data_IF_086328730436
#
_entry.id   IF_086328730436
#
_cell.length_a   1.000
_cell.length_b   1.000
_cell.length_c   1.000
_cell.angle_alpha   90.00
_cell.angle_beta   90.00
_cell.angle_gamma   90.00
#
_symmetry.space_group_name_H-M   'P 1'
#
loop_
_entity.id
_entity.type
_entity.pdbx_description
1 polymer ?
#
# COMPACT_ATOMS: atom_id res chain seq x y z
N UNK A 1 33.79 35.78 -34.70
CA UNK A 1 32.28 35.88 -35.84
C UNK A 1 32.87 37.51 -36.11
N UNK A 2 32.18 37.50 -37.78
CA UNK A 2 32.70 38.85 -38.75
C UNK A 2 31.41 39.60 -38.61
N UNK A 3 31.36 41.04 -38.21
CA UNK A 3 30.55 41.63 -38.52
C UNK A 3 31.32 43.58 -39.33
N UNK A 4 30.33 43.82 -40.67
CA UNK A 4 30.57 44.28 -41.48
C UNK A 4 30.24 45.88 -41.14
N UNK A 5 31.41 47.09 -41.23
CA UNK A 5 30.78 48.07 -40.62
C UNK A 5 30.68 49.01 -42.19
N UNK A 6 29.40 49.55 -42.40
CA UNK A 6 29.09 50.11 -43.79
C UNK A 6 29.34 52.22 -43.03
N UNK A 7 30.03 52.14 -43.48
CA UNK A 7 30.19 53.80 -43.61
C UNK A 7 29.80 54.22 -45.09
N UNK A 8 28.78 55.32 -45.06
CA UNK A 8 28.32 56.35 -46.75
C UNK A 8 28.59 57.77 -46.02
N UNK A 9 28.44 58.09 -47.21
CA UNK A 9 28.91 59.72 -47.54
C UNK A 9 30.34 59.91 -47.26
N UNK A 10 31.83 59.53 -47.42
CA UNK A 10 33.21 59.28 -47.72
C UNK A 10 33.21 60.22 -48.97
N UNK A 11 33.68 61.68 -48.49
CA UNK A 11 34.01 62.37 -49.72
C UNK A 11 35.46 62.25 -50.37
N UNK A 12 35.65 61.74 -50.60
CA UNK A 12 37.39 61.86 -51.28
C UNK A 12 37.95 61.19 -50.60
N UNK A 13 38.32 60.24 -49.44
CA UNK A 13 39.07 60.50 -48.60
C UNK A 13 40.37 59.24 -49.25
N UNK A 14 41.48 59.76 -48.59
CA UNK A 14 42.37 58.32 -48.69
C UNK A 14 43.57 58.91 -47.92
N UNK A 15 44.21 57.83 -47.60
CA UNK A 15 43.65 56.21 -46.93
C UNK A 15 43.15 56.23 -45.59
N UNK A 16 42.01 56.22 -45.17
CA UNK A 16 41.01 55.47 -44.32
C UNK A 16 41.97 54.61 -43.31
N UNK A 17 42.51 55.00 -41.99
CA UNK A 17 43.16 54.11 -40.92
C UNK A 17 42.56 53.92 -39.98
N UNK A 18 41.86 52.52 -39.77
CA UNK A 18 41.31 52.15 -39.02
C UNK A 18 41.45 51.61 -37.50
N UNK A 19 41.59 51.95 -35.80
CA UNK A 19 42.60 51.41 -34.92
C UNK A 19 40.98 51.13 -33.94
N UNK A 20 41.02 50.09 -33.20
CA UNK A 20 40.29 50.01 -32.24
C UNK A 20 41.40 49.81 -30.47
N UNK A 21 40.60 50.68 -29.77
CA UNK A 21 40.31 50.51 -28.75
C UNK A 21 40.86 48.86 -27.72
N UNK A 22 41.51 48.61 -26.76
CA UNK A 22 41.18 47.91 -25.82
C UNK A 22 39.33 47.79 -25.61
N UNK A 23 38.54 46.79 -25.65
CA UNK A 23 37.42 46.47 -24.91
C UNK A 23 37.52 45.89 -23.31
N UNK A 24 36.51 47.05 -23.00
CA UNK A 24 37.34 47.08 -21.16
C UNK A 24 35.73 46.62 -20.85
N UNK A 25 35.08 45.80 -19.95
CA UNK A 25 33.73 45.81 -19.15
C UNK A 25 33.76 46.52 -18.11
N UNK A 26 32.43 47.11 -17.86
CA UNK A 26 31.99 48.11 -17.29
C UNK A 26 32.83 48.11 -15.59
N UNK A 27 33.26 46.77 -15.01
CA UNK A 27 33.48 46.21 -13.85
C UNK A 27 34.99 46.46 -13.43
N UNK A 28 36.03 46.86 -15.04
CA UNK A 28 37.27 46.53 -15.30
C UNK A 28 38.19 45.29 -14.70
N UNK A 29 37.20 44.39 -14.43
CA UNK A 29 37.80 42.98 -14.35
C UNK A 29 38.21 41.97 -15.38
N UNK A 30 37.46 42.41 -16.70
CA UNK A 30 38.32 41.59 -17.93
C UNK A 30 38.08 43.08 -18.81
N UNK A 31 39.22 42.83 -19.72
CA UNK A 31 39.17 43.21 -21.37
C UNK A 31 39.49 41.90 -22.70
N UNK A 32 38.93 42.59 -23.15
CA UNK A 32 39.51 42.05 -24.87
C UNK A 32 40.50 42.69 -25.42
N UNK A 33 41.50 42.61 -25.90
CA UNK A 33 42.61 43.46 -25.97
C UNK A 33 42.57 43.87 -27.55
N UNK A 34 42.64 44.82 -28.15
CA UNK A 34 42.70 45.27 -29.18
C UNK A 34 43.54 44.57 -30.57
N UNK A 35 44.35 43.50 -29.87
CA UNK A 35 45.18 42.78 -30.89
C UNK A 35 44.49 41.73 -31.05
N UNK A 36 42.90 41.48 -30.86
CA UNK A 36 42.45 39.95 -30.96
C UNK A 36 40.80 40.62 -32.00
N UNK A 37 40.97 41.83 -32.32
CA UNK A 37 40.04 42.73 -33.42
C UNK A 37 40.83 43.20 -34.53
N UNK A 38 40.63 41.87 -35.42
CA UNK A 38 41.43 42.57 -36.71
C UNK A 38 40.27 43.23 -37.62
N UNK A 39 40.96 45.05 -37.89
CA UNK A 39 40.13 45.46 -38.32
C UNK A 39 40.73 45.35 -40.43
N UNK A 40 39.74 45.34 -40.98
CA UNK A 40 40.64 44.98 -42.87
C UNK A 40 40.34 46.31 -43.04
N UNK A 41 41.42 47.07 -43.62
CA UNK A 41 41.13 48.30 -43.98
C UNK A 41 41.28 47.65 -45.36
N UNK A 42 40.29 48.70 -46.55
CA UNK A 42 40.11 48.73 -48.02
C UNK A 42 40.97 49.32 -48.25
N UNK A 43 42.43 49.16 -48.72
CA UNK A 43 43.45 50.12 -49.44
C UNK A 43 42.67 50.45 -50.94
N UNK A 44 41.77 50.29 -51.23
CA UNK A 44 41.60 50.89 -52.25
C UNK A 44 40.57 52.44 -52.15
N UNK A 45 41.48 53.82 -52.80
CA UNK A 45 40.81 54.74 -53.15
C UNK A 45 39.46 54.54 -53.29
N UNK A 46 38.65 55.04 -52.34
CA UNK A 46 37.23 55.14 -52.44
C UNK A 46 36.84 56.16 -53.54
N UNK A 47 35.87 56.08 -54.68
CA UNK A 47 35.24 56.68 -55.49
C UNK A 47 34.05 57.98 -54.67
N UNK A 48 34.32 58.87 -54.80
CA UNK A 48 33.33 59.71 -54.52
C UNK A 48 31.96 59.35 -54.00
N UNK A 49 31.38 59.78 -53.38
CA UNK A 49 29.85 58.88 -53.23
C UNK A 49 29.72 57.60 -53.17
N UNK A 50 30.51 56.75 -52.79
CA UNK A 50 30.02 55.12 -53.01
C UNK A 50 30.55 54.75 -51.43
N UNK A 51 29.88 53.99 -50.74
CA UNK A 51 29.77 53.83 -49.49
C UNK A 51 30.63 52.54 -49.57
N UNK A 52 31.59 52.44 -48.15
CA UNK A 52 32.68 51.78 -47.77
C UNK A 52 32.38 50.90 -47.19
N UNK A 53 32.82 49.24 -47.11
CA UNK A 53 32.39 48.51 -45.85
C UNK A 53 33.44 47.92 -44.90
N UNK A 54 33.66 48.70 -43.78
CA UNK A 54 35.00 47.99 -43.06
C UNK A 54 34.93 46.50 -42.63
N UNK A 55 35.02 45.62 -42.30
CA UNK A 55 35.10 44.31 -42.32
C UNK A 55 35.97 44.78 -40.75
N UNK A 56 35.08 44.09 -39.49
CA UNK A 56 35.43 43.76 -38.14
C UNK A 56 35.38 42.42 -38.40
N UNK A 57 36.70 42.17 -37.93
CA UNK A 57 36.65 40.49 -37.75
C UNK A 57 37.10 40.51 -35.90
N UNK A 58 36.39 39.69 -35.32
CA UNK A 58 36.46 39.69 -33.40
C UNK A 58 36.37 38.30 -33.53
N UNK A 59 38.16 38.15 -32.99
CA UNK A 59 38.05 36.90 -32.12
C UNK A 59 37.98 36.56 -31.04
N UNK A 60 37.53 35.43 -30.29
CA UNK A 60 36.86 35.47 -29.26
C UNK A 60 37.38 34.22 -28.48
N UNK A 61 38.59 33.60 -29.14
CA UNK A 61 38.97 32.36 -28.60
C UNK A 61 39.64 32.79 -27.60
N UNK A 62 39.88 33.96 -27.02
CA UNK A 62 40.96 34.37 -25.58
C UNK A 62 40.14 35.47 -24.86
N UNK A 63 39.00 35.27 -25.08
CA UNK A 63 37.70 36.50 -24.51
C UNK A 63 37.73 35.65 -23.02
N UNK A 64 38.61 36.67 -22.11
CA UNK A 64 38.53 36.08 -20.37
C UNK A 64 36.83 35.79 -19.68
N UNK A 65 35.86 36.35 -20.08
CA UNK A 65 34.27 36.22 -19.51
C UNK A 65 33.19 36.85 -19.88
N UNK A 66 32.24 35.77 -20.20
CA UNK A 66 30.87 36.88 -20.28
C UNK A 66 30.76 38.15 -19.83
N UNK A 67 30.15 39.30 -20.50
CA UNK A 67 30.06 41.06 -20.10
C UNK A 67 29.48 41.38 -21.28
N UNK A 68 29.81 43.08 -20.79
CA UNK A 68 29.55 43.45 -21.77
C UNK A 68 30.86 44.80 -21.76
N UNK A 69 31.29 45.03 -22.79
CA UNK A 69 32.55 45.29 -23.26
C UNK A 69 32.32 46.66 -24.18
N UNK A 70 32.78 47.62 -23.45
CA UNK A 70 33.09 49.11 -24.42
C UNK A 70 34.29 49.55 -24.44
N UNK A 71 34.22 49.98 -25.98
CA UNK A 71 35.56 50.70 -26.54
C UNK A 71 34.87 51.63 -27.47
N UNK A 72 36.27 52.04 -28.55
CA UNK A 72 35.85 52.67 -29.78
C UNK A 72 36.61 52.36 -30.95
N UNK A 73 36.37 52.70 -31.66
CA UNK A 73 36.92 52.19 -33.00
C UNK A 73 37.12 53.83 -33.10
N UNK A 74 38.71 54.34 -33.73
CA UNK A 74 39.38 55.54 -33.84
C UNK A 74 39.50 55.02 -35.91
N UNK A 75 38.59 56.06 -36.63
CA UNK A 75 38.57 56.40 -38.07
C UNK A 75 39.45 57.55 -37.73
N UNK A 76 40.35 57.20 -38.29
CA UNK A 76 41.72 58.45 -39.02
C UNK A 76 41.44 58.83 -40.64
N UNK A 77 41.24 60.07 -41.01
CA UNK A 77 40.90 60.70 -42.75
C UNK A 77 41.36 61.89 -42.50
N UNK A 78 42.16 62.60 -43.95
CA UNK A 78 43.07 63.74 -43.49
C UNK A 78 42.28 65.00 -42.89
N UNK A 79 40.96 65.02 -42.95
CA UNK A 79 39.76 65.69 -42.59
C UNK A 79 40.26 65.89 -40.95
N UNK A 80 40.29 64.68 -39.81
CA UNK A 80 40.29 64.42 -38.44
C UNK A 80 39.50 63.01 -37.83
N UNK A 81 39.51 62.79 -36.90
CA UNK A 81 39.62 61.64 -36.06
C UNK A 81 37.94 61.75 -35.81
N UNK A 82 37.01 60.60 -36.50
CA UNK A 82 35.74 59.75 -36.01
C UNK A 82 35.67 59.12 -34.81
N UNK A 83 35.06 58.71 -33.79
CA UNK A 83 34.95 57.94 -33.07
C UNK A 83 33.57 57.53 -32.94
N UNK A 84 34.13 55.95 -33.26
CA UNK A 84 32.64 55.47 -33.17
C UNK A 84 32.69 53.90 -31.99
N UNK A 85 31.49 54.51 -31.10
CA UNK A 85 31.39 53.27 -29.80
C UNK A 85 31.41 51.86 -30.29
N UNK A 86 31.97 51.16 -29.67
CA UNK A 86 31.84 49.88 -29.86
C UNK A 86 31.25 49.23 -28.79
N UNK A 87 30.64 48.29 -28.69
CA UNK A 87 29.65 47.48 -27.49
C UNK A 87 29.30 46.22 -28.39
N UNK A 88 30.46 45.48 -27.40
CA UNK A 88 30.47 43.93 -27.37
C UNK A 88 30.04 43.21 -26.17
N UNK A 89 28.41 42.49 -26.78
CA UNK A 89 28.20 41.59 -25.57
C UNK A 89 29.08 40.25 -25.40
N UNK A 90 29.42 39.14 -24.59
CA UNK A 90 29.56 37.94 -24.67
C UNK A 90 29.03 37.10 -23.87
N UNK A 91 28.20 36.30 -23.79
CA UNK A 91 27.66 35.19 -22.96
C UNK A 91 28.04 34.17 -23.01
N UNK A 92 28.42 33.03 -22.02
CA UNK A 92 28.58 31.88 -21.40
C UNK A 92 27.59 30.78 -22.43
N UNK A 93 28.68 29.94 -23.17
CA UNK A 93 28.52 28.73 -23.58
C UNK A 93 27.19 27.81 -22.97
N UNK A 94 26.39 27.57 -23.68
CA UNK A 94 25.20 27.11 -23.69
C UNK A 94 25.13 25.61 -22.89
N UNK A 95 26.25 24.94 -22.88
CA UNK A 95 26.73 23.16 -22.19
C UNK A 95 26.32 23.97 -20.22
N UNK A 96 26.80 24.55 -19.76
CA UNK A 96 26.80 25.01 -18.36
C UNK A 96 25.79 25.36 -17.94
N UNK A 97 24.96 26.41 -18.17
CA UNK A 97 23.37 26.94 -18.51
C UNK A 97 22.38 26.06 -18.48
N UNK A 98 23.25 24.76 -19.57
CA UNK A 98 21.72 23.60 -19.18
C UNK A 98 21.97 22.65 -18.47
N UNK A 99 23.33 22.08 -18.29
CA UNK A 99 23.20 21.70 -16.82
C UNK A 99 22.46 21.59 -15.91
N UNK A 100 22.85 23.03 -15.21
CA UNK A 100 22.51 23.67 -14.34
C UNK A 100 20.53 23.72 -14.09
N UNK A 101 20.43 23.99 -15.23
CA UNK A 101 18.83 23.60 -15.79
C UNK A 101 18.43 22.13 -15.29
N UNK A 102 19.08 21.28 -15.56
CA UNK A 102 18.93 19.88 -15.16
C UNK A 102 18.87 19.76 -14.14
N UNK A 103 20.10 19.90 -13.16
CA UNK A 103 20.06 19.76 -12.23
C UNK A 103 18.57 20.65 -11.41
N UNK A 104 18.60 21.73 -11.76
CA UNK A 104 17.22 22.16 -10.50
C UNK A 104 16.41 21.35 -11.00
N UNK A 105 15.83 20.95 -12.16
CA UNK A 105 14.65 20.49 -12.52
C UNK A 105 14.55 18.97 -11.58
N UNK A 106 15.33 18.33 -11.48
CA UNK A 106 15.88 16.60 -10.88
C UNK A 106 15.62 16.97 -9.64
N UNK A 107 16.25 18.33 -8.95
CA UNK A 107 16.08 18.33 -7.70
C UNK A 107 14.64 18.67 -7.45
N UNK A 108 14.00 19.82 -8.37
CA UNK A 108 12.39 19.69 -7.60
C UNK A 108 11.36 18.82 -8.03
N UNK A 109 11.66 17.61 -9.39
CA UNK A 109 10.64 16.30 -9.35
C UNK A 109 11.55 15.59 -7.99
N UNK A 110 12.38 15.26 -7.73
CA UNK A 110 12.78 15.02 -7.00
C UNK A 110 12.10 14.72 -5.23
N UNK A 111 12.50 16.30 -5.15
CA UNK A 111 11.78 16.31 -4.04
C UNK A 111 10.48 16.38 -4.01
N UNK A 112 9.18 16.81 -5.08
CA UNK A 112 8.15 16.45 -5.21
C UNK A 112 7.32 14.81 -5.27
N UNK A 113 8.34 14.40 -5.93
CA UNK A 113 8.47 12.52 -5.58
C UNK A 113 8.31 12.68 -4.31
N UNK A 114 9.25 12.78 -3.42
CA UNK A 114 9.56 12.65 -2.30
C UNK A 114 8.44 12.75 -1.21
N UNK A 115 7.76 14.08 -1.46
CA UNK A 115 6.92 14.62 -0.89
C UNK A 115 5.52 14.05 -0.93
N UNK A 116 5.46 13.34 -2.16
CA UNK A 116 4.33 12.67 -3.10
C UNK A 116 4.02 11.29 -2.56
N UNK A 117 4.60 10.39 -2.55
CA UNK A 117 4.50 9.04 -2.42
C UNK A 117 6.34 8.93 -1.27
N UNK A 118 7.31 9.51 -0.90
CA UNK A 118 8.13 9.11 0.04
C UNK A 118 7.86 8.96 1.84
N UNK A 119 6.85 10.42 1.74
CA UNK A 119 6.67 10.79 3.11
C UNK A 119 5.11 9.72 4.06
N UNK A 120 4.33 9.42 2.75
CA UNK A 120 3.29 8.80 3.17
C UNK A 120 3.73 7.54 3.99
N UNK A 121 4.38 6.47 2.55
CA UNK A 121 5.36 5.64 3.37
C UNK A 121 6.17 5.43 4.36
N UNK A 122 6.86 6.34 4.25
CA UNK A 122 7.82 6.08 5.81
C UNK A 122 6.78 6.67 7.37
N UNK A 123 6.03 7.68 7.15
CA UNK A 123 4.78 7.60 7.89
C UNK A 123 4.30 6.34 8.41
N UNK A 124 3.37 5.42 7.55
CA UNK A 124 2.83 3.92 7.82
C UNK A 124 3.49 3.09 8.05
N UNK A 125 5.07 3.28 7.73
CA UNK A 125 5.93 2.43 8.45
C UNK A 125 6.75 2.60 9.90
N UNK A 126 6.73 4.06 10.01
CA UNK A 126 6.68 4.18 11.69
C UNK A 126 5.65 3.83 12.08
N UNK A 127 4.16 3.98 11.68
CA UNK A 127 3.03 4.13 12.73
C UNK A 127 3.29 2.15 12.92
N UNK A 128 3.44 1.36 11.44
CA UNK A 128 3.39 -0.01 11.94
C UNK A 128 4.55 -0.60 13.09
N UNK A 129 5.71 0.23 12.95
CA UNK A 129 6.81 0.11 13.98
C UNK A 129 6.77 0.19 15.54
N UNK A 130 5.92 1.40 15.47
CA UNK A 130 5.08 1.77 16.60
C UNK A 130 4.60 0.85 17.65
N UNK A 131 3.43 0.80 16.75
CA UNK A 131 2.32 -0.69 16.76
C UNK A 131 2.94 -1.81 17.43
N UNK A 132 3.91 -2.23 16.78
CA UNK A 132 4.67 -3.48 16.78
C UNK A 132 5.49 -3.47 18.68
N UNK A 133 6.06 -2.34 18.67
CA UNK A 133 6.72 -2.14 19.59
C UNK A 133 5.86 -1.43 20.86
N UNK A 134 4.73 -1.48 20.76
CA UNK A 134 3.78 -1.39 21.91
C UNK A 134 3.25 -2.71 22.26
N UNK A 135 2.85 -3.60 21.10
CA UNK A 135 2.81 -5.30 21.38
C UNK A 135 3.96 -5.84 21.72
N UNK A 136 5.18 -5.41 21.62
CA UNK A 136 6.46 -6.41 22.63
C UNK A 136 6.52 -5.56 23.80
N UNK A 137 5.69 -4.35 23.90
CA UNK A 137 5.72 -4.12 25.68
C UNK A 137 5.15 -4.77 26.38
N UNK A 138 3.89 -5.11 25.74
CA UNK A 138 2.83 -5.42 26.90
C UNK A 138 2.92 -7.04 26.89
N UNK A 139 3.51 -7.95 28.05
CA UNK A 139 3.52 -9.25 28.09
C UNK A 139 2.47 -9.59 28.51
N UNK A 140 1.17 -9.01 28.68
CA UNK A 140 0.02 -10.27 28.60
C UNK A 140 -0.73 -10.42 27.25
N UNK A 141 -0.11 -9.59 26.20
CA UNK A 141 -0.66 -9.80 24.91
C UNK A 141 -0.74 -11.17 23.99
N UNK A 142 -2.28 -11.77 24.53
CA UNK A 142 -2.62 -12.95 23.84
C UNK A 142 -2.21 -13.74 22.47
N UNK A 143 -1.59 -14.33 22.12
CA UNK A 143 -0.96 -15.14 21.35
C UNK A 143 -2.16 -14.78 19.51
N UNK A 144 -3.37 -14.48 19.86
CA UNK A 144 -4.36 -14.83 19.19
C UNK A 144 -4.39 -13.17 18.43
N UNK A 145 -4.58 -12.39 19.91
CA UNK A 145 -4.69 -11.48 19.46
C UNK A 145 -3.35 -10.54 18.74
N UNK A 146 -2.29 -11.11 19.28
CA UNK A 146 -1.25 -10.62 18.48
C UNK A 146 -0.66 -11.26 17.01
N UNK A 147 -1.52 -12.47 16.33
CA UNK A 147 -1.43 -13.21 15.72
C UNK A 147 -2.74 -11.92 14.50
N UNK A 148 -3.37 -11.85 15.22
CA UNK A 148 -4.47 -10.71 14.10
C UNK A 148 -3.45 -9.68 13.49
N UNK A 149 -3.19 -8.75 14.92
CA UNK A 149 -2.72 -7.39 14.20
C UNK A 149 -1.58 -7.31 13.40
N UNK A 150 -0.80 -8.88 13.06
CA UNK A 150 0.62 -8.97 12.62
C UNK A 150 0.11 -9.63 11.35
N UNK A 151 -1.28 -10.08 11.09
CA UNK A 151 -2.05 -10.34 9.62
C UNK A 151 -2.28 -8.61 9.22
N UNK A 152 -3.35 -7.83 10.14
CA UNK A 152 -3.12 -6.69 9.48
C UNK A 152 -1.98 -6.15 8.63
N UNK A 153 -0.98 -6.48 9.72
CA UNK A 153 0.35 -5.19 9.76
C UNK A 153 1.23 -5.93 8.04
N UNK A 154 1.38 -7.08 8.16
CA UNK A 154 1.39 -7.78 6.71
C UNK A 154 0.87 -7.43 5.28
N UNK A 155 -1.03 -7.26 6.00
CA UNK A 155 -1.44 -6.53 4.39
C UNK A 155 -0.83 -5.15 3.83
N UNK A 156 -0.42 -4.05 5.02
CA UNK A 156 -0.14 -3.28 5.18
C UNK A 156 1.00 -3.11 4.13
N UNK A 157 1.53 -3.92 4.47
CA UNK A 157 3.17 -3.83 3.80
C UNK A 157 3.05 -4.70 2.53
N UNK A 158 1.96 -5.54 2.41
CA UNK A 158 1.85 -5.96 0.63
C UNK A 158 0.69 -4.53 -0.40
N UNK A 159 0.75 -4.03 0.62
CA UNK A 159 -0.30 -2.81 -0.24
C UNK A 159 0.80 -1.56 -0.43
N UNK A 160 1.71 -1.23 0.67
CA UNK A 160 2.88 -0.64 0.75
C UNK A 160 3.65 -0.57 -0.69
N UNK A 161 4.35 -2.31 -0.93
CA UNK A 161 5.21 -2.56 -1.79
C UNK A 161 4.24 -2.54 -3.13
N UNK A 162 2.90 -2.64 -3.28
CA UNK A 162 2.03 -2.53 -4.83
C UNK A 162 1.66 -0.88 -4.85
N UNK A 163 2.22 -0.13 -3.61
CA UNK A 163 2.13 1.16 -3.84
C UNK A 163 0.56 1.80 -3.57
N UNK A 164 -0.03 1.61 -3.37
CA UNK A 164 -1.85 1.23 -2.72
C UNK A 164 -2.13 2.50 -1.52
N UNK A 165 -1.69 3.15 -1.20
CA UNK A 165 -1.55 4.28 -0.53
C UNK A 165 -2.72 4.09 0.87
N UNK A 166 -3.87 4.48 -0.30
CA UNK A 166 -5.12 4.13 0.52
C UNK A 166 -5.35 2.60 1.27
N UNK A 167 -5.18 1.44 0.73
CA UNK A 167 -5.65 0.49 1.37
C UNK A 167 -4.38 0.10 2.01
N UNK A 168 -3.15 0.34 2.27
CA UNK A 168 -2.10 0.72 3.28
C UNK A 168 -2.11 1.10 4.23
N UNK A 169 -3.38 2.48 4.35
CA UNK A 169 -3.91 3.80 5.03
C UNK A 169 -5.13 3.21 6.32
N UNK A 170 -5.92 1.90 5.57
CA UNK A 170 -7.21 1.19 5.83
C UNK A 170 -6.79 0.41 6.76
N UNK A 171 -5.65 -0.24 6.08
CA UNK A 171 -5.24 -2.03 6.91
C UNK A 171 -4.45 -1.31 8.53
N UNK A 172 -3.49 -0.15 8.44
CA UNK A 172 -3.12 0.53 9.71
C UNK A 172 -4.18 0.87 10.59
N UNK A 173 -5.49 1.29 9.96
CA UNK A 173 -6.34 1.48 10.83
C UNK A 173 -6.95 0.82 11.69
N UNK A 174 -7.33 -0.52 10.84
CA UNK A 174 -7.79 -1.90 11.26
C UNK A 174 -7.35 -2.58 12.73
N UNK A 175 -5.76 -2.46 11.84
CA UNK A 175 -4.62 -3.44 13.05
C UNK A 175 -4.64 -2.03 13.96
N UNK A 176 -4.59 -0.85 14.22
CA UNK A 176 -4.59 -0.16 15.39
C UNK A 176 -6.36 -0.39 16.44
N UNK A 177 -7.05 -0.53 15.54
CA UNK A 177 -8.82 -0.86 16.27
C UNK A 177 -8.53 -1.64 17.09
N UNK A 178 -7.99 -2.98 16.53
CA UNK A 178 -7.88 -4.23 17.10
C UNK A 178 -6.82 -4.25 18.36
N UNK A 179 -6.00 -3.29 18.22
CA UNK A 179 -4.94 -2.98 19.33
C UNK A 179 -5.64 -2.04 20.50
N UNK A 180 -6.01 -1.35 19.83
CA UNK A 180 -7.42 -0.49 20.80
C UNK A 180 -8.42 -1.15 21.61
N UNK A 181 -8.83 -2.08 20.85
CA UNK A 181 -10.10 -3.35 21.52
C UNK A 181 -9.31 -3.92 22.33
N UNK A 182 -8.27 -4.67 22.59
CA UNK A 182 -7.24 -4.92 23.24
C UNK A 182 -6.97 -4.66 24.97
N UNK A 183 -6.00 -3.31 24.62
CA UNK A 183 -6.30 -2.68 25.18
C UNK A 183 -7.21 -1.72 26.79
N UNK A 184 -8.22 -1.77 25.69
CA UNK A 184 -9.82 -0.86 26.14
C UNK A 184 -10.29 -1.93 26.91
N UNK A 185 -10.38 -3.37 26.92
CA UNK A 185 -10.69 -3.95 27.95
C UNK A 185 -10.21 -5.50 28.30
N UNK A 186 -8.34 -5.19 28.57
CA UNK A 186 -7.36 -5.74 28.89
C UNK A 186 -7.91 -6.98 29.33
N UNK A 187 -8.56 -6.29 31.07
CA UNK A 187 -8.65 -7.30 32.15
C UNK A 187 -9.83 -8.47 31.89
N UNK A 188 -11.29 -7.91 31.27
CA UNK A 188 -12.12 -8.57 30.74
C UNK A 188 -11.22 -9.63 29.57
N UNK A 189 -10.90 -9.53 28.90
CA UNK A 189 -10.17 -9.99 27.65
C UNK A 189 -9.28 -11.29 28.14
N UNK A 190 -8.24 -11.28 29.37
CA UNK A 190 -7.63 -12.27 29.88
C UNK A 190 -8.67 -12.99 30.52
N UNK A 191 -9.53 -12.37 31.20
CA UNK A 191 -10.47 -13.59 32.00
C UNK A 191 -11.11 -13.96 31.41
N UNK A 192 -11.94 -13.83 30.25
CA UNK A 192 -12.43 -14.46 29.45
C UNK A 192 -11.69 -15.80 28.53
N UNK A 193 -10.56 -14.93 28.38
CA UNK A 193 -9.35 -16.79 27.49
C UNK A 193 -9.17 -17.49 28.69
N UNK A 194 -8.33 -16.72 29.65
CA UNK A 194 -8.20 -17.77 31.24
C UNK A 194 -9.55 -19.03 31.50
N UNK A 195 -10.97 -18.13 31.02
CA UNK A 195 -12.33 -18.93 31.34
C UNK A 195 -12.00 -19.64 30.46
N UNK A 196 -12.12 -19.77 28.86
CA UNK A 196 -12.34 -20.73 27.71
C UNK A 196 -11.16 -22.17 27.73
N UNK A 197 -9.95 -21.41 28.36
CA UNK A 197 -8.74 -22.53 28.63
C UNK A 197 -8.95 -23.60 29.68
N UNK A 198 -9.56 -22.98 30.74
CA UNK A 198 -9.43 -23.90 32.25
C UNK A 198 -10.51 -24.67 31.96
N UNK A 199 -11.91 -23.58 32.19
CA UNK A 199 -13.28 -24.36 32.07
C UNK A 199 -13.91 -24.86 30.90
N UNK A 200 -13.55 -24.66 29.62
CA UNK A 200 -13.64 -25.44 28.30
C UNK A 200 -13.36 -26.24 28.02
N UNK A 201 -11.82 -25.60 27.71
CA UNK A 201 -10.73 -26.42 26.31
C UNK A 201 -10.39 -27.30 27.69
N UNK A 202 -9.63 -27.20 29.13
CA UNK A 202 -9.46 -28.73 30.15
C UNK A 202 -10.58 -29.17 30.25
N UNK A 203 -11.71 -28.85 30.59
CA UNK A 203 -12.54 -29.78 31.09
C UNK A 203 -13.62 -30.44 29.62
N UNK A 204 -13.00 -30.57 28.23
CA UNK A 204 -13.25 -31.18 27.31
C UNK A 204 -11.72 -32.09 27.26
N UNK A 205 -10.79 -31.93 27.80
CA UNK A 205 -9.76 -32.58 27.58
C UNK A 205 -9.79 -33.34 28.78
N UNK A 206 -10.31 -33.61 29.56
CA UNK A 206 -10.56 -34.76 31.19
C UNK A 206 -11.42 -35.18 30.44
N UNK A 207 -12.22 -35.32 29.29
CA UNK A 207 -13.14 -36.33 29.35
C UNK A 207 -12.74 -37.48 28.74
N UNK A 208 -13.24 -38.74 28.91
CA UNK A 208 -11.91 -40.01 28.45
C UNK A 208 -12.24 -40.03 26.67
N UNK A 209 -11.17 -40.69 26.58
CA UNK A 209 -10.97 -40.58 25.21
C UNK A 209 -12.00 -41.24 23.82
N UNK A 210 -12.12 -42.27 24.71
CA UNK A 210 -14.00 -42.85 23.65
C UNK A 210 -14.86 -41.71 23.33
N UNK A 211 -15.14 -40.60 24.72
CA UNK A 211 -16.14 -39.69 24.93
C UNK A 211 -15.90 -38.68 23.54
N UNK A 212 -14.44 -37.97 23.64
CA UNK A 212 -14.08 -37.17 22.50
C UNK A 212 -13.91 -37.54 20.98
N UNK A 213 -14.55 -39.03 20.66
CA UNK A 213 -14.40 -39.22 19.97
C UNK A 213 -15.74 -39.62 19.06
N UNK A 214 -16.54 -39.40 20.30
CA UNK A 214 -18.11 -39.31 19.46
C UNK A 214 -18.58 -38.32 18.70
N UNK A 215 -19.22 -38.86 17.94
CA UNK A 215 -19.76 -37.27 17.01
C UNK A 215 -20.29 -36.14 17.73
N UNK A 216 -21.18 -36.14 18.27
CA UNK A 216 -21.69 -34.98 19.50
C UNK A 216 -20.60 -33.97 19.93
N UNK A 217 -19.40 -35.02 20.52
CA UNK A 217 -18.29 -34.32 21.19
C UNK A 217 -16.98 -33.70 19.69
N UNK A 218 -17.31 -34.31 18.75
CA UNK A 218 -16.19 -33.73 17.45
C UNK A 218 -17.02 -32.66 17.27
N UNK A 219 -18.24 -32.25 16.78
CA UNK A 219 -18.52 -30.81 16.46
C UNK A 219 -18.44 -29.77 17.68
N UNK A 220 -18.45 -30.59 19.34
CA UNK A 220 -18.54 -29.36 20.18
C UNK A 220 -16.99 -28.89 20.00
N UNK A 221 -15.80 -29.99 19.58
CA UNK A 221 -14.62 -29.53 18.92
C UNK A 221 -14.41 -28.32 18.21
N UNK A 222 -15.48 -28.89 17.24
CA UNK A 222 -15.56 -27.95 15.96
C UNK A 222 -15.69 -26.24 16.71
N UNK A 223 -16.75 -26.36 17.51
CA UNK A 223 -17.43 -25.45 17.48
C UNK A 223 -16.33 -24.32 18.69
N UNK A 224 -15.59 -25.06 19.23
CA UNK A 224 -14.32 -24.56 20.10
C UNK A 224 -13.27 -24.11 18.69
N UNK A 225 -13.17 -24.89 18.03
CA UNK A 225 -11.62 -24.57 16.96
C UNK A 225 -12.13 -23.49 16.06
N UNK A 226 -13.75 -22.98 16.10
CA UNK A 226 -14.26 -22.14 15.15
C UNK A 226 -14.30 -21.07 15.74
N UNK A 227 -14.77 -21.22 17.28
CA UNK A 227 -14.38 -20.00 18.41
C UNK A 227 -13.06 -19.21 18.21
N UNK A 228 -12.35 -19.73 18.57
CA UNK A 228 -10.81 -19.59 18.72
C UNK A 228 -10.23 -18.49 17.18
N UNK A 229 -10.83 -19.42 15.76
CA UNK A 229 -10.69 -18.76 14.44
C UNK A 229 -11.25 -17.76 14.67
N UNK A 230 -12.83 -17.51 14.97
CA UNK A 230 -13.24 -16.51 15.19
C UNK A 230 -12.34 -15.08 15.84
N UNK A 231 -12.14 -15.55 16.74
CA UNK A 231 -11.00 -14.55 17.90
C UNK A 231 -10.21 -13.91 17.11
N UNK A 232 -9.29 -15.20 16.07
CA UNK A 232 -8.23 -14.83 15.56
C UNK A 232 -8.50 -14.00 14.46
N UNK A 233 -9.90 -13.92 13.72
CA UNK A 233 -9.89 -13.17 13.08
C UNK A 233 -10.53 -11.59 13.10
N UNK A 234 -10.73 -11.38 14.40
CA UNK A 234 -11.16 -10.07 15.14
C UNK A 234 -12.47 -9.46 15.40
N UNK A 235 -13.74 -10.91 14.69
CA UNK A 235 -14.70 -11.36 14.99
C UNK A 235 -15.56 -10.63 15.85
N UNK A 236 -14.82 -10.82 17.04
CA UNK A 236 -16.06 -10.40 18.63
C UNK A 236 -14.87 -9.11 18.71
N UNK A 237 -16.57 -8.42 18.98
CA UNK A 237 -16.04 -6.58 19.56
C UNK A 237 -15.76 -6.64 20.80
N UNK A 238 -16.33 -7.15 21.55
CA UNK A 238 -16.38 -7.08 22.60
C UNK A 238 -16.34 -8.82 24.00
N UNK A 239 -15.51 -8.59 25.22
CA UNK A 239 -15.73 -9.86 26.25
C UNK A 239 -16.24 -10.60 25.85
N UNK A 240 -17.85 -9.98 26.16
CA UNK A 240 -19.18 -10.00 26.91
C UNK A 240 -19.18 -11.43 25.10
N UNK A 241 -19.34 -10.90 24.29
CA UNK A 241 -19.42 -11.44 22.91
C UNK A 241 -18.95 -12.99 23.27
N UNK A 242 -17.38 -13.06 23.54
CA UNK A 242 -16.61 -14.54 23.38
C UNK A 242 -17.20 -15.11 24.62
N UNK A 243 -17.65 -14.35 26.16
CA UNK A 243 -18.21 -15.15 27.24
C UNK A 243 -19.61 -15.62 27.30
N UNK A 244 -20.59 -15.19 25.90
CA UNK A 244 -21.74 -15.82 25.61
C UNK A 244 -21.59 -17.02 25.20
N UNK A 245 -20.25 -16.67 23.56
CA UNK A 245 -20.26 -18.22 23.22
C UNK A 245 -19.37 -19.41 23.85
N UNK A 246 -18.51 -19.28 25.01
CA UNK A 246 -18.09 -20.06 25.72
C UNK A 246 -18.90 -20.37 26.56
N UNK A 247 -20.03 -19.75 27.11
CA UNK A 247 -21.03 -20.71 28.10
C UNK A 247 -22.21 -21.36 27.08
N UNK A 248 -22.17 -21.43 26.15
CA UNK A 248 -23.39 -22.07 24.99
C UNK A 248 -22.52 -23.49 24.79
N UNK A 249 -20.91 -23.26 24.67
CA UNK A 249 -20.13 -24.60 24.77
C UNK A 249 -20.27 -25.21 25.42
N UNK A 250 -19.88 -24.70 26.78
CA UNK A 250 -19.97 -25.46 28.05
C UNK A 250 -21.48 -26.03 28.42
N UNK A 251 -22.53 -25.80 27.88
CA UNK A 251 -23.90 -25.96 27.84
C UNK A 251 -23.85 -27.34 27.38
N UNK A 252 -23.24 -27.39 25.75
CA UNK A 252 -23.34 -28.53 25.23
C UNK A 252 -22.82 -29.54 26.02
N UNK A 253 -21.42 -29.24 26.54
CA UNK A 253 -20.78 -30.57 27.67
C UNK A 253 -21.54 -30.82 28.10
N UNK A 254 -22.37 -30.04 29.30
CA UNK A 254 -23.19 -30.56 30.14
C UNK A 254 -24.30 -31.48 29.88
N UNK A 255 -24.93 -30.89 28.98
CA UNK A 255 -26.17 -31.22 28.26
C UNK A 255 -26.11 -33.22 28.02
N UNK A 256 -24.49 -33.48 27.17
CA UNK A 256 -24.15 -34.26 27.44
C UNK A 256 -24.43 -35.20 28.56
N UNK A 257 -23.43 -34.70 29.72
CA UNK A 257 -22.80 -35.36 30.58
C UNK A 257 -24.36 -35.64 31.53
N UNK A 258 -25.36 -34.45 30.95
CA UNK A 258 -26.65 -34.85 32.21
C UNK A 258 -27.45 -35.87 31.07
N UNK A 259 -27.74 -36.25 29.70
CA UNK A 259 -28.31 -37.33 29.11
C UNK A 259 -27.36 -38.32 29.10
N UNK A 260 -26.09 -38.36 29.32
CA UNK A 260 -25.42 -39.80 30.02
C UNK A 260 -25.65 -40.61 31.46
N UNK A 261 -25.67 -39.43 31.80
CA UNK A 261 -26.00 -39.61 33.61
C UNK A 261 -27.64 -40.42 33.59
N UNK A 262 -28.65 -39.55 32.88
CA UNK A 262 -30.03 -39.95 32.69
C UNK A 262 -30.25 -41.48 32.28
N UNK A 263 -29.44 -41.42 31.51
CA UNK A 263 -29.54 -42.90 30.99
C UNK A 263 -29.44 -44.01 31.56
N UNK A 264 -27.63 -43.76 32.44
CA UNK A 264 -27.38 -44.79 33.50
C UNK A 264 -28.38 -44.72 34.78
N UNK A 265 -28.45 -43.75 35.43
CA UNK A 265 -30.04 -43.62 35.95
C UNK A 265 -31.12 -44.57 36.07
N UNK A 266 -31.30 -44.22 34.57
CA UNK A 266 -32.35 -45.49 34.09
C UNK A 266 -31.96 -47.16 33.89
N UNK A 267 -30.64 -47.79 33.50
CA UNK A 267 -30.11 -48.36 33.33
C UNK A 267 -30.04 -49.17 34.86
N UNK A 268 -29.77 -48.37 35.80
CA UNK A 268 -29.77 -48.99 37.04
C UNK A 268 -31.49 -49.15 37.93
N UNK A 269 -32.40 -48.38 37.35
CA UNK A 269 -33.73 -48.56 38.04
C UNK A 269 -34.16 -49.91 37.09
N UNK A 270 -33.87 -50.52 35.50
CA UNK A 270 -33.95 -51.31 35.00
C UNK A 270 -33.68 -52.74 36.23
N UNK A 271 -32.46 -52.72 37.21
CA UNK A 271 -32.27 -54.12 38.18
C UNK A 271 -33.07 -54.63 38.85
N UNK A 272 -34.41 -53.47 39.09
CA UNK A 272 -35.57 -53.73 39.78
C UNK A 272 -36.43 -55.07 38.31
N UNK A 273 -36.43 -54.70 37.22
CA UNK A 273 -37.30 -55.75 36.68
C UNK A 273 -36.86 -57.58 36.59
N UNK A 274 -37.86 -58.14 36.61
CA UNK A 274 -37.42 -59.90 35.77
C UNK A 274 -36.39 -59.37 35.13
N UNK A 275 -35.83 -60.11 34.75
CA UNK A 275 -34.75 -60.15 33.56
C UNK A 275 -35.04 -60.84 32.08
N UNK A 276 -36.02 -61.30 31.47
CA UNK A 276 -36.48 -61.01 30.41
C UNK A 276 -36.67 -59.37 29.79
N UNK A 277 -38.07 -58.92 30.54
CA UNK A 277 -38.14 -57.52 30.78
C UNK A 277 -36.99 -56.07 30.58
N UNK A 278 -36.24 -56.75 31.87
CA UNK A 278 -34.77 -55.81 31.74
C UNK A 278 -33.96 -55.87 30.24
N UNK A 279 -33.85 -57.13 29.82
CA UNK A 279 -33.08 -56.99 28.98
C UNK A 279 -33.94 -56.04 27.17
N UNK A 280 -35.00 -56.26 27.74
CA UNK A 280 -35.83 -55.46 26.57
C UNK A 280 -35.75 -53.72 26.49
N UNK A 281 -35.74 -53.35 28.08
CA UNK A 281 -35.40 -52.20 28.06
C UNK A 281 -33.56 -51.51 28.12
N UNK A 282 -32.74 -52.35 28.74
CA UNK A 282 -31.29 -52.45 28.17
C UNK A 282 -31.59 -52.23 26.98
N UNK A 283 -31.63 -52.69 25.55
CA UNK A 283 -31.30 -52.11 24.26
C UNK A 283 -32.11 -51.54 24.02
N UNK A 284 -33.04 -50.64 24.58
CA UNK A 284 -34.00 -49.19 24.17
C UNK A 284 -32.64 -48.39 24.41
N UNK A 285 -32.16 -48.89 25.90
CA UNK A 285 -31.51 -47.19 26.55
C UNK A 285 -30.23 -47.52 25.71
N UNK A 286 -29.49 -49.07 25.15
CA UNK A 286 -28.35 -48.71 24.20
C UNK A 286 -28.52 -47.99 22.90
N UNK A 287 -30.07 -47.89 22.49
CA UNK A 287 -30.54 -47.44 21.03
C UNK A 287 -30.51 -45.78 21.24
N UNK A 288 -31.20 -45.46 22.91
CA UNK A 288 -30.99 -44.02 22.87
C UNK A 288 -29.99 -43.21 23.83
N UNK A 289 -28.73 -44.34 23.99
CA UNK A 289 -27.36 -43.96 24.00
C UNK A 289 -26.59 -43.28 22.60
N UNK A 290 -26.66 -44.34 21.73
CA UNK A 290 -26.38 -44.07 20.37
C UNK A 290 -27.03 -43.00 19.26
N UNK A 291 -28.50 -42.70 20.07
CA UNK A 291 -28.58 -41.26 19.38
C UNK A 291 -28.20 -40.36 20.09
N UNK A 292 -28.34 -40.03 21.39
CA UNK A 292 -27.17 -38.94 22.22
C UNK A 292 -25.75 -39.41 21.62
N UNK A 293 -25.10 -39.86 21.24
CA UNK A 293 -23.79 -40.14 20.65
C UNK A 293 -23.80 -39.16 19.26
N UNK A 294 -24.59 -39.90 18.46
CA UNK A 294 -25.17 -39.03 16.56
C UNK A 294 -25.42 -37.56 16.95
N UNK A 295 -26.51 -37.49 18.13
CA UNK A 295 -26.81 -35.76 18.14
C UNK A 295 -25.65 -34.62 17.44
N UNK A 296 -26.68 -33.70 16.74
CA UNK A 296 -26.53 -32.28 16.67
C UNK A 296 -26.13 -31.55 18.06
N UNK A 297 -25.37 -30.47 18.67
CA UNK A 297 -25.05 -29.60 20.18
C UNK A 297 -25.83 -29.17 20.40
N UNK A 298 -26.76 -28.80 19.16
CA UNK A 298 -28.14 -28.11 19.27
C UNK A 298 -28.79 -28.07 20.39
N UNK A 299 -29.34 -27.01 20.89
CA UNK A 299 -30.65 -26.79 21.85
C UNK A 299 -31.92 -27.80 21.41
N UNK A 300 -32.32 -27.76 19.66
CA UNK A 300 -33.43 -27.98 19.73
C UNK A 300 -33.53 -29.87 19.66
N UNK A 301 -32.32 -30.24 19.07
CA UNK A 301 -31.68 -31.49 18.98
C UNK A 301 -32.11 -31.76 20.34
N UNK A 302 -31.31 -31.69 21.27
CA UNK A 302 -31.44 -32.08 22.76
C UNK A 302 -32.79 -32.00 23.16
N UNK A 303 -33.38 -30.63 23.28
CA UNK A 303 -34.95 -31.02 24.12
C UNK A 303 -35.66 -32.38 23.19
N UNK A 304 -35.30 -32.27 21.92
CA UNK A 304 -36.86 -33.43 21.19
C UNK A 304 -35.83 -34.95 21.63
N UNK A 305 -34.48 -35.17 21.55
CA UNK A 305 -33.78 -35.96 22.17
C UNK A 305 -34.53 -36.48 23.91
N UNK A 306 -34.15 -35.25 24.73
CA UNK A 306 -34.62 -35.69 26.15
C UNK A 306 -36.47 -35.99 26.32
N UNK A 307 -37.40 -35.07 25.78
CA UNK A 307 -38.47 -35.60 25.42
C UNK A 307 -39.15 -37.12 25.28
N UNK A 308 -37.63 -37.55 24.26
CA UNK A 308 -38.27 -38.91 23.73
C UNK A 308 -37.84 -40.00 24.95
N UNK A 309 -36.49 -39.34 26.00
CA UNK A 309 -36.09 -39.87 27.14
C UNK A 309 -37.12 -39.97 28.38
N UNK A 310 -37.74 -38.73 28.79
CA UNK A 310 -39.25 -38.48 29.62
C UNK A 310 -39.84 -39.80 29.10
N UNK A 311 -40.33 -39.96 27.61
CA UNK A 311 -41.35 -40.66 27.34
C UNK A 311 -40.86 -42.59 27.68
N UNK A 312 -39.43 -43.01 27.71
CA UNK A 312 -39.12 -43.74 27.63
C UNK A 312 -39.19 -44.24 29.12
N UNK A 313 -38.69 -42.89 29.87
CA UNK A 313 -38.92 -43.15 31.04
C UNK A 313 -40.09 -43.81 32.24
N UNK A 314 -40.81 -42.83 31.72
CA UNK A 314 -42.67 -43.03 31.62
C UNK A 314 -43.43 -44.09 31.94
N UNK A 315 -43.03 -44.73 30.59
CA UNK A 315 -43.14 -46.24 30.33
C UNK A 315 -42.69 -47.07 31.09
N UNK A 316 -41.07 -46.82 31.76
CA UNK A 316 -40.37 -48.10 32.29
C UNK A 316 -41.04 -47.87 33.66
N UNK A 317 -41.22 -46.82 34.17
CA UNK A 317 -41.97 -46.73 35.73
C UNK A 317 -43.37 -47.19 35.87
N UNK A 318 -43.70 -47.31 34.61
CA UNK A 318 -45.58 -47.70 34.50
C UNK A 318 -45.55 -49.10 34.37
N UNK A 319 -44.33 -49.86 33.54
CA UNK A 319 -43.61 -51.45 33.93
C UNK A 319 -43.11 -51.78 34.67
N UNK A 320 -42.03 -51.08 36.02
CA UNK A 320 -41.81 -51.47 37.27
C UNK A 320 -43.15 -51.67 37.98
N UNK A 321 -44.25 -50.26 38.25
CA UNK A 321 -45.05 -50.68 39.09
C UNK A 321 -45.97 -51.49 38.60
N UNK A 322 -46.58 -52.00 37.48
CA UNK A 322 -47.21 -53.34 36.68
C UNK A 322 -46.36 -54.38 37.00
N UNK A 323 -44.96 -54.48 37.04
CA UNK A 323 -44.39 -55.62 37.35
C UNK A 323 -44.90 -55.69 39.25
N UNK A 324 -44.27 -55.13 39.86
CA UNK A 324 -45.13 -55.08 41.38
C UNK A 324 -46.13 -55.87 42.07
N UNK A 325 -46.97 -55.13 41.00
CA UNK A 325 -48.55 -55.47 41.24
C UNK A 325 -49.27 -57.31 40.34
N UNK A 326 -48.24 -57.58 39.25
CA UNK A 326 -48.20 -59.03 38.60
C UNK A 326 -47.53 -59.45 39.15
N UNK A 327 -47.15 -60.22 40.36
CA UNK A 327 -46.32 -61.57 40.98
C UNK A 327 -47.44 -63.07 40.38
N UNK A 328 -48.04 -63.15 39.59
CA UNK A 328 -48.71 -64.33 39.11
C UNK A 328 -48.89 -64.11 37.58
N UNK A 329 -48.74 -65.03 36.73
CA UNK A 329 -49.27 -65.58 35.64
C UNK A 329 -48.48 -64.98 34.26
N UNK A 330 -47.49 -65.90 33.90
CA UNK A 330 -46.84 -66.79 32.72
C UNK A 330 -47.07 -65.93 31.25
N UNK A 331 -46.22 -65.92 30.61
CA UNK A 331 -45.84 -66.66 29.25
C UNK A 331 -47.19 -66.41 28.46
N UNK A 332 -46.34 -65.85 26.98
CA UNK A 332 -46.70 -66.25 25.76
C UNK A 332 -45.88 -65.77 25.04
N UNK A 333 -45.08 -66.37 23.76
CA UNK A 333 -44.83 -66.20 22.53
C UNK A 333 -45.79 -65.44 21.52
N UNK A 334 -45.18 -64.35 20.51
CA UNK A 334 -45.16 -64.40 18.99
C UNK A 334 -44.66 -63.87 18.19
N UNK A 335 -43.64 -63.50 17.35
CA UNK A 335 -44.11 -62.81 16.11
C UNK A 335 -43.84 -61.45 16.04
N UNK A 336 -42.86 -60.65 15.02
CA UNK A 336 -42.28 -61.24 13.72
C UNK A 336 -42.21 -60.23 12.29
N UNK A 337 -40.88 -60.01 11.81
CA UNK A 337 -40.81 -59.08 10.97
C UNK A 337 -40.13 -57.52 11.39
N UNK A 338 -39.21 -57.21 10.27
CA UNK A 338 -38.15 -57.36 9.16
C UNK A 338 -37.36 -56.36 8.93
N UNK A 339 -36.09 -56.75 8.88
CA UNK A 339 -34.94 -56.08 8.40
C UNK A 339 -34.84 -55.55 7.20
N UNK A 340 -35.40 -54.37 6.67
CA UNK A 340 -35.22 -53.69 5.28
C UNK A 340 -33.49 -52.87 5.16
N UNK A 341 -32.63 -53.27 4.63
CA UNK A 341 -31.50 -52.75 4.29
C UNK A 341 -31.71 -51.77 3.18
N UNK A 342 -30.88 -50.13 4.02
CA UNK A 342 -30.87 -49.44 3.19
C UNK A 342 -29.58 -49.43 2.34
N UNK A 343 -29.75 -49.33 0.91
CA UNK A 343 -28.50 -49.35 -0.03
C UNK A 343 -28.29 -47.52 -0.15
N UNK A 344 -26.73 -47.39 0.19
CA UNK A 344 -26.47 -46.03 0.17
C UNK A 344 -25.76 -45.61 -1.26
N UNK A 345 -26.57 -45.23 -1.91
CA UNK A 345 -25.58 -44.55 -3.14
C UNK A 345 -25.07 -43.37 -3.54
N UNK A 346 -23.53 -43.41 -3.60
CA UNK A 346 -22.55 -42.12 -3.00
C UNK A 346 -23.12 -40.97 -3.79
N UNK A 347 -23.25 -39.82 -3.56
CA UNK A 347 -23.39 -38.42 -4.82
C UNK A 347 -22.11 -38.42 -5.19
N UNK A 348 -22.79 -38.53 -6.65
CA UNK A 348 -21.56 -37.49 -7.31
C UNK A 348 -20.64 -36.11 -6.56
N UNK A 349 -19.51 -36.28 -6.96
CA UNK A 349 -18.72 -34.77 -6.50
C UNK A 349 -19.33 -33.92 -8.11
N UNK A 350 -19.28 -32.38 -7.26
CA UNK A 350 -19.95 -31.71 -8.09
C UNK A 350 -18.40 -31.27 -9.53
N UNK A 351 -19.14 -30.74 -10.25
CA UNK A 351 -18.29 -30.66 -11.12
C UNK A 351 -17.08 -29.22 -10.83
N UNK A 352 -15.87 -29.58 -11.40
CA UNK A 352 -15.02 -28.01 -10.86
C UNK A 352 -15.58 -27.40 -12.19
N UNK A 353 -16.20 -26.14 -12.25
CA UNK A 353 -15.69 -25.08 -13.03
C UNK A 353 -14.05 -24.22 -13.40
N UNK A 354 -13.46 -24.69 -14.69
CA UNK A 354 -13.12 -24.59 -14.75
C UNK A 354 -12.68 -22.69 -14.56
N UNK A 355 -12.16 -21.54 -13.81
CA UNK A 355 -12.40 -20.31 -14.11
C UNK A 355 -11.67 -20.05 -15.39
N UNK A 356 -11.79 -19.11 -16.63
CA UNK A 356 -11.17 -18.81 -17.59
C UNK A 356 -10.02 -18.00 -17.20
N UNK A 357 -9.15 -18.14 -17.74
CA UNK A 357 -7.59 -17.46 -18.10
C UNK A 357 -7.36 -16.35 -16.79
N UNK A 358 -6.24 -17.38 -16.34
CA UNK A 358 -5.17 -17.19 -15.51
C UNK A 358 -4.31 -15.89 -16.83
N UNK A 359 -3.72 -14.69 -16.47
CA UNK A 359 -2.92 -14.39 -17.22
C UNK A 359 -1.49 -14.98 -17.01
N UNK A 360 -0.89 -15.61 -17.89
CA UNK A 360 0.60 -16.22 -17.64
C UNK A 360 1.68 -15.41 -16.62
N UNK A 361 1.84 -16.07 -16.34
CA UNK A 361 3.31 -14.98 -15.54
C UNK A 361 4.12 -13.93 -15.92
N UNK A 362 4.72 -14.65 -17.61
CA UNK A 362 5.15 -14.02 -18.56
C UNK A 362 4.66 -12.57 -18.98
N UNK A 363 3.09 -12.44 -19.24
CA UNK A 363 2.37 -11.03 -19.48
C UNK A 363 2.13 -10.29 -18.23
N UNK A 364 2.34 -10.95 -17.01
CA UNK A 364 2.45 -9.99 -15.59
C UNK A 364 3.89 -9.26 -15.53
N UNK A 365 5.00 -9.72 -15.64
CA UNK A 365 6.76 -9.54 -16.09
C UNK A 365 6.54 -8.19 -17.07
N UNK A 366 5.89 -8.67 -18.30
CA UNK A 366 6.14 -7.37 -18.99
C UNK A 366 5.43 -6.07 -19.15
N UNK A 367 4.01 -6.36 -18.48
CA UNK A 367 2.99 -5.33 -18.32
C UNK A 367 3.49 -4.69 -17.11
N UNK A 368 4.46 -5.23 -16.49
CA UNK A 368 5.03 -4.66 -14.85
C UNK A 368 5.98 -3.02 -15.42
N UNK A 369 7.21 -4.09 -16.20
CA UNK A 369 8.28 -3.51 -16.84
C UNK A 369 8.06 -2.28 -17.85
N UNK A 370 7.01 -2.63 -18.91
CA UNK A 370 6.48 -1.66 -19.59
C UNK A 370 5.76 -0.22 -19.12
N UNK A 371 5.17 -0.44 -17.78
CA UNK A 371 4.87 0.74 -17.56
C UNK A 371 5.43 1.63 -16.32
N UNK A 372 7.05 0.71 -16.08
CA UNK A 372 8.19 1.85 -15.76
C UNK A 372 9.24 2.39 -17.02
N UNK A 373 8.40 1.66 -17.84
CA UNK A 373 9.49 2.61 -18.80
C UNK A 373 8.62 3.47 -19.58
N UNK A 374 8.28 3.49 -19.48
CA UNK A 374 6.43 4.71 -19.76
C UNK A 374 6.90 5.63 -18.69
N UNK A 375 6.56 5.36 -17.44
CA UNK A 375 6.90 6.40 -16.67
C UNK A 375 7.88 6.89 -16.43
N UNK A 376 9.00 5.92 -16.91
CA UNK A 376 10.30 6.95 -16.88
C UNK A 376 10.88 7.92 -17.73
N UNK A 377 10.05 7.39 -19.08
CA UNK A 377 10.28 8.22 -20.44
C UNK A 377 9.50 9.37 -20.54
N UNK A 378 8.60 8.83 -20.09
CA UNK A 378 7.37 10.85 -19.61
C UNK A 378 8.15 11.63 -18.87
N UNK A 379 8.91 10.77 -18.14
CA UNK A 379 9.82 12.00 -16.92
C UNK A 379 10.49 12.36 -17.76
N UNK A 380 11.67 11.75 -18.35
CA UNK A 380 12.56 12.55 -19.36
C UNK A 380 11.58 13.14 -19.92
N UNK A 381 11.19 13.31 -20.82
CA UNK A 381 10.42 14.04 -22.09
C UNK A 381 10.17 15.24 -20.92
N UNK A 382 9.82 15.38 -19.85
CA UNK A 382 8.90 16.52 -19.08
C UNK A 382 10.56 17.10 -18.69
N UNK A 383 11.25 16.76 -17.87
CA UNK A 383 12.53 17.71 -17.38
C UNK A 383 13.18 17.88 -19.11
N UNK A 384 13.42 17.63 -20.15
CA UNK A 384 14.22 18.12 -21.59
C UNK A 384 13.20 18.97 -21.67
N UNK A 385 11.80 19.58 -21.62
CA UNK A 385 10.98 20.22 -21.97
C UNK A 385 10.78 21.16 -21.41
N UNK A 386 10.96 21.11 -19.83
CA UNK A 386 11.27 22.15 -18.68
C UNK A 386 12.60 22.97 -18.62
N UNK A 387 13.53 22.06 -18.90
CA UNK A 387 15.03 22.46 -19.21
C UNK A 387 15.14 23.47 -20.34
N UNK A 388 14.87 23.23 -21.74
CA UNK A 388 14.47 23.77 -22.59
C UNK A 388 13.74 25.21 -22.96
N UNK A 389 12.41 25.07 -22.51
CA UNK A 389 11.38 26.08 -21.59
C UNK A 389 12.46 27.35 -21.38
N UNK A 390 13.03 26.83 -20.06
CA UNK A 390 13.40 27.72 -19.33
C UNK A 390 14.83 28.53 -19.82
N UNK A 391 15.74 27.45 -20.18
CA UNK A 391 16.69 27.91 -21.06
C UNK A 391 16.27 29.04 -22.38
N UNK A 392 15.61 28.70 -22.94
CA UNK A 392 14.95 30.48 -23.36
C UNK A 392 14.75 31.16 -23.20
N UNK A 393 13.62 31.15 -21.93
CA UNK A 393 13.52 32.48 -21.07
C UNK A 393 14.55 33.08 -20.59
N UNK A 394 15.21 32.63 -20.14
CA UNK A 394 16.48 33.42 -18.91
C UNK A 394 17.69 33.28 -19.81
N UNK A 395 17.95 32.11 -20.64
CA UNK A 395 19.48 32.26 -21.24
C UNK A 395 19.21 32.83 -22.48
N UNK A 396 18.52 32.80 -23.56
CA UNK A 396 18.48 33.05 -24.71
C UNK A 396 18.01 34.58 -25.08
N UNK A 397 17.34 35.14 -23.88
CA UNK A 397 16.67 36.63 -23.72
C UNK A 397 17.52 37.26 -23.11
N UNK A 398 18.81 36.74 -22.13
CA UNK A 398 19.96 37.58 -21.86
C UNK A 398 21.38 37.12 -22.48
N UNK A 399 21.89 38.64 -23.24
CA UNK A 399 23.11 38.98 -24.12
C UNK A 399 24.42 38.57 -23.42
N UNK A 400 24.57 38.72 -22.22
CA UNK A 400 25.44 39.21 -21.24
C UNK A 400 25.58 37.68 -19.84
N UNK A 401 24.77 36.49 -20.23
CA UNK A 401 24.67 35.66 -19.07
C UNK A 401 25.78 34.99 -19.06
N UNK A 402 25.69 35.10 -17.32
CA UNK A 402 27.29 34.52 -16.76
C UNK A 402 27.97 35.52 -16.38
N UNK A 403 27.56 37.05 -17.22
CA UNK A 403 28.75 38.37 -16.20
C UNK A 403 28.45 38.33 -14.93
N UNK A 404 27.69 37.87 -14.26
CA UNK A 404 27.23 37.36 -12.56
C UNK A 404 26.97 35.91 -12.56
N UNK A 405 27.48 35.37 -12.46
CA UNK A 405 27.35 34.13 -12.42
C UNK A 405 26.50 33.23 -11.09
N UNK A 406 26.56 33.85 -9.92
CA UNK A 406 25.68 33.82 -8.60
C UNK A 406 24.25 33.91 -9.12
N UNK A 407 23.84 35.00 -9.27
CA UNK A 407 22.67 35.28 -9.78
C UNK A 407 22.02 34.96 -11.07
N UNK A 408 23.07 34.26 -11.98
CA UNK A 408 22.66 33.84 -12.94
C UNK A 408 22.35 32.56 -13.34
N UNK A 409 23.22 31.34 -12.95
CA UNK A 409 23.08 30.23 -12.79
C UNK A 409 22.44 30.01 -11.36
N UNK A 410 21.68 30.47 -10.35
CA UNK A 410 20.85 30.47 -9.59
C UNK A 410 19.57 30.62 -9.75
N UNK A 411 19.50 31.91 -10.30
CA UNK A 411 18.22 32.06 -11.39
C UNK A 411 17.56 30.62 -11.87
N UNK A 412 18.51 29.68 -13.07
CA UNK A 412 18.07 28.63 -13.70
C UNK A 412 17.99 27.73 -12.55
N UNK A 413 18.56 27.48 -11.46
CA UNK A 413 18.41 26.44 -10.64
C UNK A 413 17.72 27.00 -9.64
N UNK A 414 16.73 27.95 -9.23
CA UNK A 414 15.37 28.26 -8.73
C UNK A 414 14.69 28.43 -9.97
N UNK A 415 14.33 28.48 -11.63
CA UNK A 415 13.56 28.14 -12.17
C UNK A 415 13.51 26.76 -12.24
N UNK A 416 14.04 25.89 -12.66
CA UNK A 416 14.04 24.27 -12.92
C UNK A 416 13.18 23.60 -11.65
N UNK A 417 14.04 24.31 -10.32
CA UNK A 417 13.53 23.89 -9.03
C UNK A 417 11.32 24.61 -8.96
N UNK A 418 11.54 25.52 -9.50
CA UNK A 418 10.31 26.06 -8.98
C UNK A 418 8.71 25.51 -10.04
N UNK A 419 9.45 25.57 -11.19
CA UNK A 419 8.53 25.02 -12.25
C UNK A 419 7.61 23.54 -12.32
N UNK A 420 8.88 22.96 -11.36
CA UNK A 420 8.01 21.14 -10.85
C UNK A 420 7.13 21.50 -9.93
N UNK A 421 6.85 22.54 -9.44
CA UNK A 421 6.13 22.85 -8.20
C UNK A 421 4.57 22.94 -8.76
N UNK A 422 4.92 24.20 -9.32
CA UNK A 422 3.46 24.36 -10.09
C UNK A 422 2.87 23.60 -10.66
N UNK A 423 4.03 22.63 -11.44
CA UNK A 423 2.80 21.54 -11.95
C UNK A 423 1.98 20.78 -11.26
N UNK A 424 2.48 20.33 -10.15
CA UNK A 424 1.66 19.67 -9.05
C UNK A 424 0.47 20.28 -8.43
N UNK A 425 0.73 21.63 -7.96
CA UNK A 425 -0.47 22.16 -7.57
C UNK A 425 -1.43 22.62 -8.78
N UNK A 426 -1.26 22.66 -9.95
CA UNK A 426 -2.03 23.14 -11.08
C UNK A 426 -3.19 21.62 -11.03
N UNK A 427 -2.53 20.66 -11.30
CA UNK A 427 -2.61 19.22 -11.15
C UNK A 427 -3.97 18.85 -10.10
N UNK A 428 -3.38 19.04 -9.16
CA UNK A 428 -4.43 18.85 -7.88
C UNK A 428 -5.73 20.08 -7.85
N UNK A 429 -5.29 21.23 -8.17
CA UNK A 429 -6.30 22.33 -8.30
C UNK A 429 -7.59 21.86 -8.94
N UNK A 430 -6.76 21.10 -10.61
CA UNK A 430 -7.63 20.76 -11.74
C UNK A 430 -8.48 19.75 -11.11
N UNK A 431 -7.98 18.45 -10.75
CA UNK A 431 -8.78 17.28 -10.03
C UNK A 431 -9.93 17.51 -8.81
N UNK A 432 -9.88 18.51 -8.05
CA UNK A 432 -9.92 19.18 -7.26
C UNK A 432 -11.37 19.85 -7.88
N UNK A 433 -11.20 20.59 -8.44
CA UNK A 433 -12.43 20.80 -9.28
C UNK A 433 -13.47 19.68 -9.78
N UNK A 434 -12.67 18.79 -10.56
CA UNK A 434 -13.27 17.87 -11.10
C UNK A 434 -14.45 16.79 -10.13
N UNK A 435 -13.71 16.52 -8.82
CA UNK A 435 -14.38 15.83 -7.93
C UNK A 435 -15.27 16.56 -7.03
N UNK A 436 -15.40 18.18 -7.30
CA UNK A 436 -16.55 19.18 -7.03
C UNK A 436 -17.85 19.27 -7.65
N UNK A 437 -18.16 18.31 -8.69
CA UNK A 437 -19.33 18.80 -9.58
C UNK A 437 -19.92 17.81 -9.63
N UNK A 438 -19.91 16.21 -8.73
CA UNK A 438 -20.68 14.96 -8.51
C UNK A 438 -21.52 15.40 -7.28
#
# INVERSE_FOLDING_TARGET
MTTTLTLSDLQGIDPLTATVSDLRRADGAALIPAASIQVQPSMVSVPTNAPESIALTVNFADAPASGEFAGSLYLYHQGGRQVVPLLVRVKTAPLLPWAFMVVGVLLGTGLSRYRAEGRSRDELVVQVGRLRNQMRADPELDENFQASIESELVDVFSALEDRDWETAKSEIVEAKNLWKRWCKYRDDWIAQLEYGETQVAEEFQKLPEHTRLITYMQEVKKNIDDLYRKLKNGQYKEPQELSVSFSEIRKQINQYKEGETAIENLRERCKDLPREKAKSWLGKFDLMESRLHKLSPDQDSYQKWQLSLDEVSQKLEEEISASMTNATSEVAITGRSSTTAIDFNPIPSAPYISVPGQPNDNDIERSQTNLRWFDQASLVVAIVFLAWLGMTELYANKPTFGADPMRDYFTLLAWGFGAELTRESIVKASQGVRNGIE
#
